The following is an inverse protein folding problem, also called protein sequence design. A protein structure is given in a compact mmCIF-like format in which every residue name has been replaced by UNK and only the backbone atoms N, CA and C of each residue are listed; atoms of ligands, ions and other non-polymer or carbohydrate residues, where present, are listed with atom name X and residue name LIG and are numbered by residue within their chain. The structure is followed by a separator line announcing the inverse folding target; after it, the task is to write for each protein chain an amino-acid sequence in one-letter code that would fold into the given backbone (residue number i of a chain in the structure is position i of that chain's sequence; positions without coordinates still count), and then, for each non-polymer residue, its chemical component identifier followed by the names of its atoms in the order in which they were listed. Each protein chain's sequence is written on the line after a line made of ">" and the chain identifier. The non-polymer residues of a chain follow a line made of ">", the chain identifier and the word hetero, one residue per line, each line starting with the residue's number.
data_IF_859596638749
#
_entry.id   IF_859596638749
#
_cell.length_a   1.000
_cell.length_b   1.000
_cell.length_c   1.000
_cell.angle_alpha   90.00
_cell.angle_beta   90.00
_cell.angle_gamma   90.00
#
_symmetry.space_group_name_H-M   'P 1'
#
loop_
_entity.id
_entity.type
_entity.pdbx_description
1 polymer ?
#
# COMPACT_ATOMS: atom_id res chain seq x y z
N UNK A 1 -15.92 12.25 -4.18
CA UNK A 1 -17.03 11.20 -3.60
C UNK A 1 -16.71 9.87 -4.14
N UNK A 2 -16.25 9.32 -2.74
CA UNK A 2 -15.58 7.67 -2.98
C UNK A 2 -16.05 6.78 -3.31
N UNK A 3 -16.32 6.44 -4.63
CA UNK A 3 -17.09 5.45 -5.41
C UNK A 3 -17.44 4.12 -4.92
N UNK A 4 -17.17 3.62 -3.99
CA UNK A 4 -17.01 2.38 -3.30
C UNK A 4 -17.69 2.80 -1.50
N UNK A 5 -17.87 3.60 -1.04
CA UNK A 5 -18.61 3.88 0.08
C UNK A 5 -19.65 4.83 0.21
N UNK A 6 -19.99 5.70 -1.06
CA UNK A 6 -20.93 6.74 -0.72
C UNK A 6 -20.85 7.89 0.24
N UNK A 7 -20.14 8.35 0.91
CA UNK A 7 -19.55 9.33 2.20
C UNK A 7 -18.81 10.58 1.50
N UNK A 8 -19.41 11.08 2.38
CA UNK A 8 -18.21 12.67 1.85
C UNK A 8 -16.57 12.25 2.39
N UNK A 9 -15.88 12.59 1.69
CA UNK A 9 -14.80 12.36 2.10
C UNK A 9 -14.41 13.30 3.64
N UNK A 10 -14.15 12.64 4.73
CA UNK A 10 -14.19 12.49 5.76
C UNK A 10 -12.41 13.53 5.56
N UNK A 11 -12.44 14.79 5.53
CA UNK A 11 -11.09 15.66 5.32
C UNK A 11 -10.09 15.21 6.62
N UNK A 12 -9.18 13.92 6.16
CA UNK A 12 -8.45 13.21 6.80
C UNK A 12 -7.59 14.33 7.60
N UNK A 13 -6.80 13.52 8.57
CA UNK A 13 -5.64 14.77 9.07
C UNK A 13 -4.57 14.59 8.46
N UNK A 14 -3.92 16.12 8.09
CA UNK A 14 -2.93 15.83 7.18
C UNK A 14 -1.82 15.01 7.11
N UNK A 15 -1.60 14.52 8.66
CA UNK A 15 -0.50 13.28 9.05
C UNK A 15 -1.23 11.88 9.28
N UNK A 16 -2.27 11.67 8.58
CA UNK A 16 -3.26 9.99 8.54
C UNK A 16 -2.34 8.92 7.76
N UNK A 17 -1.22 9.87 6.80
CA UNK A 17 -0.63 8.40 5.89
C UNK A 17 0.92 8.86 5.66
N UNK A 18 1.59 8.42 6.45
CA UNK A 18 3.25 8.44 6.62
C UNK A 18 3.59 7.44 6.17
N UNK A 19 3.67 6.42 5.39
CA UNK A 19 4.49 4.98 5.11
C UNK A 19 5.93 5.67 4.77
N UNK A 20 6.39 7.13 4.49
CA UNK A 20 7.86 7.18 4.46
C UNK A 20 8.35 7.84 5.64
N UNK A 21 7.60 8.82 6.40
CA UNK A 21 8.21 9.55 7.74
C UNK A 21 7.43 10.89 6.86
N UNK A 22 7.77 12.02 7.26
CA UNK A 22 8.06 13.58 6.90
C UNK A 22 9.45 14.45 7.20
N UNK A 23 9.56 15.08 6.81
CA UNK A 23 10.27 16.31 7.14
C UNK A 23 11.92 15.91 6.64
N UNK A 24 13.03 16.44 7.33
CA UNK A 24 14.47 16.20 6.75
C UNK A 24 15.09 14.84 6.87
N UNK A 25 13.88 14.30 7.56
CA UNK A 25 14.90 12.46 7.46
C UNK A 25 13.52 11.69 6.79
N UNK A 26 13.12 12.24 5.99
CA UNK A 26 11.94 11.32 5.10
C UNK A 26 12.60 10.22 4.75
N UNK A 27 11.79 9.28 3.99
CA UNK A 27 12.83 8.30 3.01
C UNK A 27 13.10 9.01 2.07
N UNK A 28 14.95 8.90 1.87
CA UNK A 28 15.09 9.37 0.29
C UNK A 28 14.55 8.72 -0.89
N UNK A 29 14.45 7.62 -0.42
CA UNK A 29 13.88 6.58 -1.58
C UNK A 29 11.93 7.04 -2.12
N UNK A 30 11.54 7.92 -1.34
CA UNK A 30 9.99 7.85 -1.06
C UNK A 30 9.58 8.02 -2.91
N UNK A 31 10.42 9.05 -3.37
CA UNK A 31 9.54 8.87 -5.21
C UNK A 31 10.12 7.86 -5.99
N UNK A 32 11.12 7.38 -5.82
CA UNK A 32 11.11 5.95 -6.31
C UNK A 32 10.80 4.86 -5.93
N UNK A 33 10.16 4.32 -4.73
CA UNK A 33 9.39 3.42 -4.29
C UNK A 33 7.77 3.88 -4.84
N UNK A 34 7.67 4.81 -4.84
CA UNK A 34 6.10 5.10 -5.59
C UNK A 34 6.04 4.76 -6.61
N UNK A 35 7.11 5.17 -7.28
CA UNK A 35 7.05 4.90 -9.10
C UNK A 35 7.30 3.45 -9.64
N UNK A 36 7.84 2.61 -8.98
CA UNK A 36 8.34 1.37 -9.00
C UNK A 36 6.60 0.62 -8.73
N UNK A 37 6.40 0.96 -7.68
CA UNK A 37 5.07 0.06 -6.62
C UNK A 37 3.98 0.58 -7.88
N UNK A 38 3.84 1.75 -8.28
CA UNK A 38 2.95 1.97 -9.91
C UNK A 38 3.12 1.26 -10.87
N UNK A 39 4.12 1.31 -11.41
CA UNK A 39 4.67 0.48 -12.52
C UNK A 39 4.48 -0.96 -12.37
N UNK A 40 5.05 -1.67 -11.37
CA UNK A 40 4.94 -3.27 -11.08
C UNK A 40 3.32 -3.30 -10.65
N UNK A 41 2.69 -3.07 -9.97
CA UNK A 41 1.21 -3.34 -10.09
C UNK A 41 0.10 -2.72 -11.27
N UNK A 42 0.90 -1.74 -12.11
CA UNK A 42 0.11 -1.97 -13.43
C UNK A 42 0.23 -2.87 -14.51
N UNK A 43 1.59 -3.11 -14.57
CA UNK A 43 2.01 -4.74 -15.11
C UNK A 43 1.28 -6.05 -14.37
N UNK A 44 1.48 -6.00 -13.57
CA UNK A 44 0.57 -6.64 -12.69
C UNK A 44 -0.84 -7.29 -13.29
N UNK A 45 -1.57 -5.91 -12.55
CA UNK A 45 -3.08 -6.10 -13.17
C UNK A 45 -3.33 -6.14 -14.32
N UNK A 46 -2.69 -5.70 -15.55
CA UNK A 46 -2.80 -6.02 -17.00
C UNK A 46 -2.20 -7.34 -17.85
N UNK A 47 -1.67 -7.93 -16.78
CA UNK A 47 -1.18 -9.30 -17.04
C UNK A 47 -1.34 -10.46 -16.36
N UNK A 48 -1.96 -10.24 -15.43
CA UNK A 48 -2.55 -11.51 -14.38
C UNK A 48 -3.75 -11.56 -14.19
N UNK A 49 -4.19 -12.76 -13.64
CA UNK A 49 -5.57 -12.47 -12.79
C UNK A 49 -5.15 -13.24 -11.61
N UNK A 50 -5.51 -12.17 -10.30
CA UNK A 50 -5.57 -12.58 -9.09
C UNK A 50 -6.32 -13.73 -8.13
N UNK A 51 -6.36 -14.56 -7.74
CA UNK A 51 -6.93 -15.13 -7.22
C UNK A 51 -6.48 -15.80 -5.75
N UNK A 52 -6.78 -15.50 -4.64
CA UNK A 52 -6.74 -16.17 -3.74
C UNK A 52 -6.71 -17.31 -3.45
N UNK A 53 -5.57 -18.22 -2.68
CA UNK A 53 -5.79 -19.74 -2.61
C UNK A 53 -6.61 -19.83 -1.46
N UNK A 54 -7.43 -21.19 -1.83
CA UNK A 54 -8.29 -21.71 -0.98
C UNK A 54 -7.65 -21.55 0.37
N UNK A 55 -8.50 -21.17 1.25
CA UNK A 55 -7.87 -21.43 3.17
C UNK A 55 -6.36 -20.52 3.15
N UNK A 56 -5.84 -19.96 2.33
CA UNK A 56 -4.50 -19.11 2.38
C UNK A 56 -4.85 -18.10 3.74
N UNK A 57 -3.75 -18.36 4.58
CA UNK A 57 -4.15 -17.23 6.24
C UNK A 57 -3.28 -15.93 6.07
N UNK A 58 -3.74 -15.19 6.00
CA UNK A 58 -3.18 -13.73 5.97
C UNK A 58 -2.65 -13.65 7.27
N UNK A 59 -1.26 -13.60 7.83
CA UNK A 59 -1.42 -13.18 9.02
C UNK A 59 0.34 -12.33 9.14
N UNK A 60 -0.02 -11.17 9.65
CA UNK A 60 0.92 -10.32 9.84
C UNK A 60 2.42 -10.60 10.79
N UNK A 61 3.25 -11.22 10.23
CA UNK A 61 4.66 -10.67 10.73
C UNK A 61 5.79 -9.72 10.93
N UNK A 62 6.13 -9.37 12.27
CA UNK A 62 7.00 -8.20 12.35
C UNK A 62 8.10 -8.73 12.47
N UNK A 63 8.75 -8.62 11.98
CA UNK A 63 10.10 -8.48 11.80
C UNK A 63 10.99 -7.24 11.82
N UNK A 64 12.10 -7.22 10.92
CA UNK A 64 12.76 -5.56 10.56
C UNK A 64 11.13 -4.61 9.76
N UNK A 65 10.59 -5.44 9.20
CA UNK A 65 9.61 -4.83 8.59
C UNK A 65 8.29 -5.88 8.43
N UNK A 66 7.66 -5.50 8.39
CA UNK A 66 6.15 -5.95 8.53
C UNK A 66 5.40 -6.97 7.02
N UNK A 67 5.56 -8.35 7.06
CA UNK A 67 5.28 -8.68 5.86
C UNK A 67 4.04 -9.58 6.42
N UNK A 68 3.21 -10.72 5.45
CA UNK A 68 2.55 -11.91 5.29
C UNK A 68 3.73 -13.06 5.86
N UNK A 69 2.89 -13.76 7.23
CA UNK A 69 4.04 -14.77 7.65
C UNK A 69 3.99 -16.41 6.86
N UNK A 70 3.20 -16.39 5.90
CA UNK A 70 2.68 -17.64 5.14
C UNK A 70 3.04 -17.36 3.82
#
# INVERSE_FOLDING_TARGET
>A
RDPVTNLKPKLAHPFCYLPFAAGPRNCIGQNFASLEAKVILAMLVQQCHFQLEPGQKIVPEIRLTMRPKY
#
